data_IF_932553890166
#
_entry.id   IF_932553890166
#
_cell.length_a   1.000
_cell.length_b   1.000
_cell.length_c   1.000
_cell.angle_alpha   90.00
_cell.angle_beta   90.00
_cell.angle_gamma   90.00
#
_symmetry.space_group_name_H-M   'P 1'
#
loop_
_entity.id
_entity.type
_entity.pdbx_description
1 polymer ?
#
# COMPACT_ATOMS: atom_id res chain seq x y z
N UNK A 1 -31.65 -7.43 -40.17
CA UNK A 1 -31.93 -6.93 -38.93
C UNK A 1 -30.52 -7.46 -38.11
N UNK A 2 -29.38 -6.80 -38.20
CA UNK A 2 -28.34 -7.11 -37.77
C UNK A 2 -28.20 -5.92 -36.59
N UNK A 3 -28.70 -4.78 -36.70
CA UNK A 3 -28.79 -3.59 -35.54
C UNK A 3 -29.00 -3.80 -33.83
N UNK A 4 -29.82 -4.68 -33.82
CA UNK A 4 -29.60 -5.17 -32.29
C UNK A 4 -28.61 -5.95 -31.81
N UNK A 5 -27.87 -6.70 -32.38
CA UNK A 5 -26.73 -7.57 -32.03
C UNK A 5 -25.64 -6.79 -31.71
N UNK A 6 -25.31 -5.61 -32.36
CA UNK A 6 -24.37 -4.62 -32.21
C UNK A 6 -24.48 -3.66 -30.92
N UNK A 7 -25.64 -3.42 -31.09
CA UNK A 7 -26.07 -2.34 -29.80
C UNK A 7 -25.49 -3.42 -28.54
N UNK A 8 -26.45 -4.57 -28.38
CA UNK A 8 -26.01 -5.21 -27.42
C UNK A 8 -24.51 -5.14 -26.86
N UNK A 9 -23.48 -5.98 -28.30
CA UNK A 9 -22.22 -5.78 -28.01
C UNK A 9 -21.82 -5.02 -27.20
N UNK A 10 -22.05 -3.62 -27.75
CA UNK A 10 -20.88 -2.30 -27.62
C UNK A 10 -21.70 -2.33 -25.47
N UNK A 11 -23.25 -2.69 -25.45
CA UNK A 11 -23.72 -1.84 -24.14
C UNK A 11 -22.93 -3.60 -23.01
N UNK A 12 -22.40 -4.23 -23.71
CA UNK A 12 -21.86 -5.29 -22.96
C UNK A 12 -20.76 -5.12 -23.00
N UNK A 13 -19.54 -4.18 -23.78
CA UNK A 13 -18.07 -4.08 -23.58
C UNK A 13 -17.74 -2.98 -22.62
N UNK A 14 -19.22 -1.63 -22.89
CA UNK A 14 -19.05 -0.46 -21.38
C UNK A 14 -19.42 -0.92 -20.46
N UNK A 15 -19.64 -1.78 -20.47
CA UNK A 15 -20.29 -2.15 -18.78
C UNK A 15 -18.74 -3.02 -17.94
N UNK A 16 -18.41 -3.78 -18.93
CA UNK A 16 -17.25 -4.35 -18.91
C UNK A 16 -15.97 -3.26 -18.49
N UNK A 17 -15.51 -2.35 -19.63
CA UNK A 17 -14.83 -1.00 -19.43
C UNK A 17 -15.52 -0.52 -18.08
N UNK A 18 -16.10 -0.07 -18.20
CA UNK A 18 -16.87 0.45 -16.62
C UNK A 18 -16.20 -0.33 -15.48
N UNK A 19 -16.46 -1.79 -15.28
CA UNK A 19 -16.02 -2.66 -13.66
C UNK A 19 -14.65 -2.67 -13.68
N UNK A 20 -13.66 -2.25 -14.32
CA UNK A 20 -12.34 -2.15 -14.68
C UNK A 20 -11.49 -0.80 -14.27
N UNK A 21 -13.01 0.01 -13.95
CA UNK A 21 -12.41 1.41 -13.01
C UNK A 21 -12.03 1.48 -11.67
N UNK A 22 -12.84 0.17 -10.48
CA UNK A 22 -12.54 -0.01 -9.54
C UNK A 22 -11.83 -0.03 -8.93
N UNK A 23 -10.39 -0.50 -9.33
CA UNK A 23 -9.32 -1.10 -8.49
C UNK A 23 -8.59 0.26 -8.03
N UNK A 24 -9.21 0.48 -6.78
CA UNK A 24 -8.75 1.70 -6.46
C UNK A 24 -7.85 1.51 -5.27
N UNK A 25 -6.47 1.97 -6.04
CA UNK A 25 -5.56 2.28 -5.19
C UNK A 25 -5.98 3.37 -4.51
N UNK A 26 -5.90 3.09 -2.81
CA UNK A 26 -6.60 4.39 -2.11
C UNK A 26 -5.34 5.30 -1.91
N UNK A 27 -5.09 6.38 -2.75
CA UNK A 27 -4.82 7.29 -3.26
C UNK A 27 -4.69 8.61 -1.76
N UNK A 28 -3.85 9.46 -1.52
CA UNK A 28 -3.75 10.23 -0.71
C UNK A 28 -5.32 11.00 -0.71
N UNK A 29 -5.54 11.46 -1.72
CA UNK A 29 -6.72 12.36 -2.03
C UNK A 29 -7.66 11.18 -1.88
N UNK A 30 -7.95 10.17 -2.20
CA UNK A 30 -9.39 9.53 -1.50
C UNK A 30 -9.02 9.40 -0.23
N UNK A 31 -8.17 8.64 0.55
CA UNK A 31 -8.33 9.20 2.01
C UNK A 31 -8.64 10.39 3.34
N UNK A 32 -8.39 11.62 2.01
CA UNK A 32 -8.50 12.71 2.68
C UNK A 32 -9.95 13.45 2.22
N UNK A 33 -10.46 12.73 1.12
CA UNK A 33 -12.28 12.92 1.07
C UNK A 33 -12.92 12.32 1.58
N UNK A 34 -12.42 10.88 1.98
CA UNK A 34 -13.36 10.28 3.48
C UNK A 34 -12.76 10.44 4.56
N UNK A 35 -12.09 11.66 4.52
CA UNK A 35 -11.93 12.22 6.08
C UNK A 35 -12.12 13.88 5.85
N UNK A 36 -12.97 14.40 5.25
CA UNK A 36 -12.82 15.74 4.72
C UNK A 36 -13.23 16.76 5.99
N UNK A 37 -13.93 16.04 6.73
CA UNK A 37 -14.43 17.09 8.13
C UNK A 37 -13.49 17.54 8.83
N UNK A 38 -12.77 16.29 8.93
CA UNK A 38 -11.86 16.33 9.73
C UNK A 38 -10.47 17.28 9.45
N UNK A 39 -10.15 16.75 7.94
CA UNK A 39 -9.02 17.63 7.16
C UNK A 39 -9.22 18.66 6.90
N UNK A 40 -10.02 19.16 7.14
CA UNK A 40 -10.52 20.47 7.10
C UNK A 40 -10.29 21.79 8.39
N UNK A 41 -9.92 20.93 9.80
CA UNK A 41 -9.78 21.29 10.85
C UNK A 41 -8.67 21.35 11.03
N UNK A 42 -7.72 20.68 10.21
CA UNK A 42 -5.80 21.05 10.36
C UNK A 42 -5.75 22.62 9.74
N UNK A 43 -4.35 23.22 10.39
CA UNK A 43 -3.66 24.45 9.74
C UNK A 43 -3.49 24.01 8.30
N UNK A 44 -3.38 24.62 7.53
CA UNK A 44 -2.91 25.16 6.19
C UNK A 44 -1.39 24.19 5.65
N UNK A 45 -1.01 24.48 6.89
CA UNK A 45 0.52 23.83 6.65
C UNK A 45 0.15 22.30 6.85
N UNK A 46 -0.18 21.86 7.61
CA UNK A 46 -0.29 20.42 7.88
C UNK A 46 -1.52 19.73 6.74
N UNK A 47 -2.25 20.32 6.11
CA UNK A 47 -2.89 20.05 5.00
C UNK A 47 -1.67 19.93 3.49
N UNK A 48 -1.25 20.93 3.90
CA UNK A 48 -0.09 20.85 2.49
C UNK A 48 0.70 19.38 2.51
N UNK A 49 1.08 19.43 3.65
CA UNK A 49 2.13 18.11 4.12
C UNK A 49 0.86 17.27 4.09
N UNK A 50 -0.08 16.71 4.36
CA UNK A 50 -0.77 15.76 4.14
C UNK A 50 -1.13 15.14 2.66
N UNK A 51 -1.17 15.99 2.11
CA UNK A 51 -1.55 15.98 1.05
C UNK A 51 -0.49 15.93 -0.41
N UNK A 52 0.81 16.11 0.18
CA UNK A 52 2.63 15.67 -0.39
C UNK A 52 2.53 14.21 0.00
N UNK A 53 1.78 13.54 1.14
CA UNK A 53 2.01 12.19 1.47
C UNK A 53 3.31 12.39 2.53
N UNK A 54 3.33 13.49 2.89
CA UNK A 54 4.43 14.13 3.98
C UNK A 54 4.33 13.85 5.40
N UNK A 55 4.95 13.58 6.35
CA UNK A 55 4.58 13.76 7.79
C UNK A 55 5.63 14.79 8.61
N UNK A 56 4.93 15.05 9.62
CA UNK A 56 5.49 16.03 10.41
C UNK A 56 5.62 15.66 12.03
N UNK A 57 6.78 15.97 12.75
CA UNK A 57 6.34 15.71 14.18
C UNK A 57 5.13 16.24 14.87
N UNK A 58 4.67 15.80 16.11
CA UNK A 58 3.46 16.65 16.34
C UNK A 58 2.13 15.77 15.67
N UNK A 59 2.24 15.13 14.69
CA UNK A 59 1.18 14.70 13.74
C UNK A 59 0.25 13.75 14.59
N UNK A 60 -1.07 13.66 14.46
CA UNK A 60 -1.67 12.47 15.24
C UNK A 60 -1.71 11.22 14.35
N UNK A 61 -2.27 10.35 14.99
CA UNK A 61 -2.35 9.17 13.76
C UNK A 61 -3.39 9.25 12.62
N UNK A 62 -4.07 10.07 13.31
CA UNK A 62 -5.21 10.46 11.55
C UNK A 62 -4.42 11.49 10.40
N UNK A 63 -3.74 12.17 11.18
CA UNK A 63 -2.57 12.96 9.96
C UNK A 63 -1.97 11.86 8.80
N UNK A 64 -1.12 11.27 9.78
CA UNK A 64 -0.41 9.96 9.38
C UNK A 64 -1.48 9.20 8.23
N UNK A 65 -2.38 8.62 8.76
CA UNK A 65 -2.80 8.00 7.94
C UNK A 65 -3.46 8.65 6.60
N UNK A 66 -4.17 9.21 6.98
CA UNK A 66 -4.32 10.62 5.68
C UNK A 66 -2.83 10.81 4.48
N UNK A 67 -2.22 10.74 5.02
CA UNK A 67 -0.65 11.19 4.13
C UNK A 67 -0.32 9.91 3.62
N UNK A 68 0.07 8.59 4.54
CA UNK A 68 0.50 7.45 3.92
C UNK A 68 -0.18 6.18 4.06
N UNK A 69 -1.17 6.63 4.79
CA UNK A 69 -2.18 5.22 4.48
C UNK A 69 -2.32 4.45 5.73
N UNK A 70 -2.56 3.45 6.04
CA UNK A 70 -2.35 2.40 7.20
C UNK A 70 -0.71 1.70 6.81
N UNK A 71 -0.41 1.74 8.46
CA UNK A 71 0.91 1.16 8.41
C UNK A 71 0.62 -0.18 8.15
N UNK A 72 2.16 -1.29 7.64
CA UNK A 72 2.21 -2.08 7.14
C UNK A 72 2.37 -3.45 8.65
N UNK A 73 2.37 -2.74 9.60
CA UNK A 73 2.83 -3.27 10.55
C UNK A 73 2.50 -2.66 12.17
N UNK A 74 2.18 -2.56 13.45
CA UNK A 74 2.25 -1.87 14.35
C UNK A 74 2.38 -2.75 15.65
N UNK A 75 3.67 -1.96 15.89
CA UNK A 75 4.64 -2.02 17.19
C UNK A 75 4.36 -1.16 18.60
N UNK A 76 4.14 -2.26 19.50
CA UNK A 76 4.55 -1.42 20.62
C UNK A 76 5.63 -2.01 21.47
N UNK A 77 6.65 -1.10 21.87
CA UNK A 77 7.71 -1.43 22.81
C UNK A 77 7.77 -0.46 23.77
N UNK A 78 7.73 -1.19 24.49
CA UNK A 78 7.44 -0.42 26.56
C UNK A 78 8.58 -0.47 27.20
N UNK A 79 9.59 0.98 27.44
CA UNK A 79 10.69 1.36 28.00
C UNK A 79 10.63 1.90 29.62
N UNK A 80 11.40 1.80 30.61
CA UNK A 80 11.24 2.33 31.61
C UNK A 80 10.38 3.66 31.84
N UNK A 81 10.45 4.44 30.51
CA UNK A 81 9.75 5.97 30.42
C UNK A 81 8.39 5.77 30.00
N UNK A 82 7.75 4.21 29.66
CA UNK A 82 6.51 4.22 29.24
C UNK A 82 6.71 3.57 28.00
N UNK A 83 5.19 3.30 27.18
CA UNK A 83 4.88 2.30 26.12
C UNK A 83 4.90 3.58 24.80
N UNK A 84 5.60 2.64 23.57
CA UNK A 84 5.54 3.82 22.41
C UNK A 84 4.68 2.91 21.56
N UNK A 85 4.25 3.34 20.77
CA UNK A 85 3.45 2.53 19.32
C UNK A 85 4.74 2.80 18.12
N UNK A 86 4.80 2.24 17.34
CA UNK A 86 6.10 1.89 16.17
C UNK A 86 5.16 1.65 15.02
N UNK A 87 5.05 2.42 14.03
CA UNK A 87 4.12 1.92 13.10
C UNK A 87 5.47 1.99 11.64
N UNK A 88 4.86 1.03 11.07
CA UNK A 88 5.96 0.61 10.00
C UNK A 88 5.62 0.03 8.78
N UNK A 89 6.25 0.97 7.52
CA UNK A 89 5.63 0.97 6.22
C UNK A 89 7.00 0.20 5.44
N UNK A 90 6.39 -0.40 5.13
CA UNK A 90 7.06 -1.24 4.30
C UNK A 90 6.77 -1.60 2.33
N UNK A 91 7.44 -1.72 1.41
CA UNK A 91 7.48 -1.77 0.15
C UNK A 91 7.72 -3.45 0.00
N UNK A 92 6.26 -3.83 -0.86
CA UNK A 92 7.18 -5.50 -1.82
C UNK A 92 7.96 -5.21 -2.99
N UNK A 93 9.29 -5.95 -2.75
CA UNK A 93 10.49 -5.94 -4.12
C UNK A 93 9.89 -7.05 -4.60
N UNK A 94 9.52 -7.33 -5.84
CA UNK A 94 9.70 -8.42 -6.34
C UNK A 94 11.13 -8.66 -6.98
N UNK A 95 11.43 -9.72 -6.31
CA UNK A 95 12.97 -10.46 -6.43
C UNK A 95 12.98 -10.94 -7.83
N UNK A 96 13.85 -10.48 -8.74
CA UNK A 96 13.66 -10.22 -10.15
C UNK A 96 14.86 -11.70 -10.84
N UNK A 97 15.29 -12.60 -9.66
CA UNK A 97 15.71 -13.71 -9.86
C UNK A 97 15.33 -14.62 -10.36
N UNK A 98 14.06 -14.63 -11.06
CA UNK A 98 12.78 -15.64 -11.73
C UNK A 98 13.65 -16.50 -12.67
N UNK A 99 14.97 -15.79 -13.66
CA UNK A 99 15.62 -17.09 -14.51
C UNK A 99 16.20 -17.96 -14.35
N UNK A 100 16.67 -18.33 -12.77
CA UNK A 100 17.84 -19.31 -12.55
C UNK A 100 17.19 -20.71 -12.63
N UNK A 101 15.56 -20.88 -12.28
CA UNK A 101 14.82 -22.17 -11.86
C UNK A 101 14.13 -22.64 -13.16
N UNK A 102 14.94 -22.47 -14.18
CA UNK A 102 14.79 -23.75 -15.56
C UNK A 102 15.66 -25.29 -15.13
N UNK A 103 15.11 -25.80 -13.99
CA UNK A 103 14.96 -27.55 -14.06
C UNK A 103 14.93 -27.92 -14.69
N UNK A 104 15.51 -28.16 -16.06
CA UNK A 104 14.78 -29.89 -16.61
C UNK A 104 14.94 -30.73 -15.78
N UNK A 105 14.09 -31.64 -15.13
CA UNK A 105 14.37 -32.50 -14.75
C UNK A 105 14.16 -34.07 -14.93
N UNK A 106 14.88 -34.95 -15.33
CA UNK A 106 15.01 -36.02 -16.19
C UNK A 106 14.56 -37.19 -14.88
N UNK A 107 13.34 -37.49 -15.01
CA UNK A 107 13.11 -38.95 -13.93
C UNK A 107 12.36 -39.56 -14.49
N UNK A 108 12.82 -40.94 -14.97
CA UNK A 108 12.65 -41.96 -15.67
C UNK A 108 11.16 -41.96 -16.62
N UNK A 109 12.14 -42.07 -18.09
CA UNK A 109 12.06 -41.96 -19.20
C UNK A 109 11.20 -41.08 -19.89
N UNK A 110 11.02 -39.48 -19.59
CA UNK A 110 10.17 -38.78 -20.17
C UNK A 110 10.17 -37.50 -19.68
N UNK A 111 10.86 -36.69 -21.26
CA UNK A 111 11.16 -35.36 -20.69
C UNK A 111 10.07 -34.46 -20.76
N UNK A 112 9.89 -34.21 -19.53
CA UNK A 112 8.84 -33.29 -19.00
C UNK A 112 9.16 -31.47 -19.38
N UNK A 113 8.89 -31.00 -19.89
CA UNK A 113 8.91 -29.48 -20.00
C UNK A 113 8.22 -28.91 -18.71
N UNK A 114 8.29 -28.71 -17.37
CA UNK A 114 7.80 -27.93 -16.59
C UNK A 114 7.97 -27.02 -16.09
N UNK A 115 7.27 -25.38 -16.70
CA UNK A 115 7.32 -24.26 -16.42
C UNK A 115 6.82 -24.29 -14.81
N UNK A 116 7.70 -24.60 -14.14
CA UNK A 116 7.13 -24.36 -12.35
C UNK A 116 6.94 -23.25 -12.79
N UNK A 117 5.58 -22.16 -12.27
CA UNK A 117 5.76 -20.87 -11.86
C UNK A 117 5.71 -21.10 -10.41
N UNK A 118 7.29 -21.22 -10.15
CA UNK A 118 7.53 -20.62 -8.77
C UNK A 118 7.30 -19.53 -7.95
N UNK A 119 6.37 -18.84 -6.82
CA UNK A 119 5.91 -17.92 -6.50
C UNK A 119 7.86 -17.14 -5.65
N UNK A 120 7.18 -16.13 -6.51
CA UNK A 120 8.55 -14.80 -6.77
C UNK A 120 8.68 -14.64 -4.84
N UNK A 121 9.50 -15.39 -4.26
CA UNK A 121 10.37 -14.60 -2.80
C UNK A 121 9.98 -13.16 -3.07
N UNK A 122 9.02 -12.59 -2.13
CA UNK A 122 8.70 -10.77 -2.36
C UNK A 122 9.56 -10.57 -1.02
N UNK A 123 10.17 -9.95 -1.40
CA UNK A 123 11.07 -9.64 -0.12
C UNK A 123 10.39 -7.90 0.12
N UNK A 124 10.14 -8.17 1.82
CA UNK A 124 9.16 -6.56 2.41
C UNK A 124 10.71 -5.90 2.97
N UNK A 125 10.53 -4.85 2.02
CA UNK A 125 11.77 -3.95 2.84
C UNK A 125 10.77 -2.72 3.88
N UNK A 126 11.68 -2.10 4.81
CA UNK A 126 11.07 -1.51 5.59
C UNK A 126 11.30 -0.08 5.01
N UNK A 127 10.35 1.04 4.59
CA UNK A 127 10.58 2.19 4.34
C UNK A 127 10.33 2.73 4.92
N UNK A 128 9.02 2.94 5.88
CA UNK A 128 9.35 4.26 6.85
C UNK A 128 8.56 3.69 8.48
N UNK A 129 9.76 4.18 9.03
CA UNK A 129 8.95 3.82 10.79
C UNK A 129 8.96 5.18 11.76
N UNK A 130 7.70 5.25 12.49
CA UNK A 130 6.89 6.56 12.77
C UNK A 130 7.01 5.93 14.11
N UNK A 131 7.11 6.82 15.17
CA UNK A 131 7.43 6.37 16.56
C UNK A 131 6.11 6.89 17.00
N UNK A 132 5.22 7.12 17.95
CA UNK A 132 4.07 7.93 18.44
C UNK A 132 4.25 7.89 20.01
N UNK A 133 4.40 9.11 20.34
CA UNK A 133 4.53 9.14 22.00
C UNK A 133 3.05 8.89 22.67
N UNK A 134 3.06 7.76 23.81
CA UNK A 134 1.64 7.48 24.44
C UNK A 134 0.80 8.29 25.21
N UNK A 135 1.80 9.41 25.68
CA UNK A 135 0.89 10.37 26.44
C UNK A 135 -0.08 11.41 25.69
N UNK A 136 0.43 11.28 24.44
CA UNK A 136 -0.25 12.11 23.40
C UNK A 136 -1.21 12.10 22.07
N UNK A 137 -0.22 10.55 21.55
CA UNK A 137 -0.85 9.94 20.18
C UNK A 137 0.04 10.44 19.33
N UNK A 138 0.97 11.36 19.40
CA UNK A 138 1.72 12.27 18.59
C UNK A 138 2.76 11.99 17.97
N UNK A 139 3.23 11.91 16.58
CA UNK A 139 4.44 11.23 15.95
C UNK A 139 5.75 12.17 16.80
N UNK A 140 6.60 11.44 17.59
CA UNK A 140 7.64 11.93 18.39
C UNK A 140 9.09 11.62 17.49
N UNK A 141 8.97 10.92 16.56
CA UNK A 141 10.12 10.65 15.97
C UNK A 141 9.47 9.75 14.28
N UNK A 142 10.29 10.20 13.19
CA UNK A 142 10.44 9.21 12.29
C UNK A 142 11.70 9.34 11.23
N UNK A 143 11.60 8.11 10.79
CA UNK A 143 12.36 7.61 9.73
C UNK A 143 12.72 7.19 8.20
N UNK A 144 12.67 7.49 7.67
CA UNK A 144 12.51 7.27 6.23
C UNK A 144 14.20 5.97 5.85
N UNK A 145 13.55 5.23 4.68
CA UNK A 145 14.73 4.44 4.33
C UNK A 145 14.82 4.17 2.99
N UNK A 146 15.46 4.37 2.35
CA UNK A 146 15.53 4.15 0.77
C UNK A 146 16.21 3.00 0.49
#
# INVERSE_FOLDING_TARGET
MPQKSLIMKISQLLCVLSILLICGCSTTSHRIDASGAQFNRYSAAEQRLIRSGQIAVGFDENQVRMALGDPSHIKSDTLSSGTRYIWEYHKLKPDYNIFNSIGISTRGGGVGAGIGIGGTPTRSKLTKRIVFERSNQRVSEFQSFE
#
